data_IF_694394250143
#
_entry.id   IF_694394250143
#
_cell.length_a   1.000
_cell.length_b   1.000
_cell.length_c   1.000
_cell.angle_alpha   90.00
_cell.angle_beta   90.00
_cell.angle_gamma   90.00
#
_symmetry.space_group_name_H-M   'P 1'
#
loop_
_entity.id
_entity.type
_entity.pdbx_description
1 polymer ?
#
# COMPACT_ATOMS: atom_id res chain seq x y z
N UNK A 1 -30.99 -41.70 33.05
CA UNK A 1 -31.73 -40.47 32.51
C UNK A 1 -30.73 -39.61 34.19
N UNK A 2 -29.24 -39.00 33.60
CA UNK A 2 -29.28 -37.61 34.24
C UNK A 2 -30.09 -36.74 34.39
N UNK A 3 -30.51 -35.76 35.35
CA UNK A 3 -31.39 -34.60 34.57
C UNK A 3 -30.22 -33.35 34.57
N UNK A 4 -30.84 -32.61 33.94
CA UNK A 4 -29.95 -31.03 33.10
C UNK A 4 -29.43 -30.34 34.21
N UNK A 5 -29.74 -30.58 35.46
CA UNK A 5 -28.87 -30.01 36.47
C UNK A 5 -27.63 -30.67 36.70
N UNK A 6 -27.40 -32.26 36.33
CA UNK A 6 -26.08 -32.69 36.90
C UNK A 6 -25.26 -31.93 35.67
N UNK A 7 -25.57 -32.34 33.94
CA UNK A 7 -24.81 -31.80 33.31
C UNK A 7 -24.18 -30.61 32.91
N UNK A 8 -24.94 -29.67 33.81
CA UNK A 8 -24.67 -28.19 33.83
C UNK A 8 -23.48 -27.76 34.90
N UNK A 9 -23.84 -28.79 35.69
CA UNK A 9 -22.62 -28.40 36.87
C UNK A 9 -21.47 -29.28 36.25
N UNK A 10 -21.39 -30.45 35.96
CA UNK A 10 -20.37 -31.17 35.29
C UNK A 10 -19.38 -29.95 34.40
N UNK A 11 -20.40 -29.78 32.88
CA UNK A 11 -20.01 -28.28 32.39
C UNK A 11 -19.00 -27.08 33.01
N UNK A 12 -19.56 -26.18 33.95
CA UNK A 12 -18.69 -25.77 35.06
C UNK A 12 -17.82 -26.12 35.51
N UNK A 13 -17.48 -27.47 35.78
CA UNK A 13 -16.53 -27.81 36.57
C UNK A 13 -15.48 -28.07 35.73
N UNK A 14 -15.73 -28.42 34.70
CA UNK A 14 -14.77 -29.09 33.51
C UNK A 14 -14.40 -27.61 33.09
N UNK A 15 -14.55 -25.87 32.92
CA UNK A 15 -14.32 -24.80 32.18
C UNK A 15 -13.61 -24.52 33.73
N UNK A 16 -13.91 -24.86 35.00
CA UNK A 16 -12.78 -24.26 35.55
C UNK A 16 -11.83 -24.86 35.83
N UNK A 17 -11.88 -25.96 35.61
CA UNK A 17 -10.29 -26.69 35.39
C UNK A 17 -9.57 -26.82 34.44
N UNK A 18 -10.38 -26.08 33.13
CA UNK A 18 -9.18 -25.49 32.01
C UNK A 18 -9.01 -24.54 31.91
N UNK A 19 -9.53 -23.04 32.88
CA UNK A 19 -8.49 -22.05 32.89
C UNK A 19 -7.91 -22.21 33.98
N UNK A 20 -7.92 -23.35 35.55
CA UNK A 20 -6.66 -23.53 35.92
C UNK A 20 -5.34 -24.25 35.42
N UNK A 21 -5.75 -24.90 34.36
CA UNK A 21 -4.63 -25.68 33.92
C UNK A 21 -3.75 -24.67 32.45
N UNK A 22 -4.73 -23.55 32.21
CA UNK A 22 -4.04 -22.98 31.20
C UNK A 22 -3.25 -21.73 31.94
N UNK A 23 -3.76 -21.42 33.13
CA UNK A 23 -2.52 -20.57 34.23
C UNK A 23 -1.56 -21.34 34.76
N UNK A 24 -1.12 -22.87 34.64
CA UNK A 24 0.02 -23.30 35.15
C UNK A 24 0.93 -23.87 33.92
N UNK A 25 0.45 -24.07 32.77
CA UNK A 25 1.59 -24.66 31.96
C UNK A 25 1.79 -24.06 30.56
N UNK A 26 2.74 -22.94 30.54
CA UNK A 26 2.72 -22.13 29.41
C UNK A 26 4.72 -21.68 29.46
N UNK A 27 5.79 -21.99 29.70
CA UNK A 27 6.45 -21.68 29.41
C UNK A 27 7.05 -22.13 27.88
N UNK A 28 7.26 -20.96 27.00
CA UNK A 28 7.65 -21.74 25.88
C UNK A 28 7.26 -20.25 25.21
N UNK A 29 8.66 -19.73 24.30
CA UNK A 29 8.80 -18.71 22.91
C UNK A 29 7.87 -17.49 23.25
N UNK A 30 7.89 -16.35 22.98
CA UNK A 30 7.51 -15.09 22.71
C UNK A 30 7.80 -15.09 21.13
N UNK A 31 7.13 -15.42 20.39
CA UNK A 31 7.48 -15.15 19.12
C UNK A 31 6.87 -13.79 19.08
N UNK A 32 7.84 -13.00 18.59
CA UNK A 32 7.99 -11.61 18.02
C UNK A 32 6.73 -12.09 16.84
N UNK A 33 5.48 -11.18 16.67
CA UNK A 33 4.82 -10.80 16.23
C UNK A 33 5.29 -9.52 15.03
N UNK A 34 5.96 -9.88 14.27
CA UNK A 34 6.57 -8.76 12.97
C UNK A 34 5.33 -8.41 12.24
N UNK A 35 4.17 -7.90 13.06
CA UNK A 35 3.14 -7.39 12.16
C UNK A 35 3.90 -5.96 11.61
N UNK A 36 4.56 -6.34 10.36
CA UNK A 36 4.78 -5.19 9.28
C UNK A 36 3.70 -4.72 8.82
N UNK A 37 2.86 -3.56 9.50
CA UNK A 37 1.58 -2.83 9.17
C UNK A 37 2.04 -1.54 9.05
N UNK A 38 2.33 -1.00 7.79
CA UNK A 38 2.32 0.29 7.20
C UNK A 38 2.47 1.99 7.89
N UNK A 39 2.03 1.31 9.21
CA UNK A 39 2.65 2.67 9.88
C UNK A 39 2.55 1.94 11.44
N UNK A 40 2.63 0.68 12.33
CA UNK A 40 3.09 0.06 13.18
C UNK A 40 4.47 0.88 13.82
N UNK A 41 5.34 0.90 13.04
CA UNK A 41 6.45 0.67 12.51
C UNK A 41 7.51 2.02 13.30
N UNK A 42 6.73 2.84 13.29
CA UNK A 42 6.63 4.37 14.38
C UNK A 42 6.54 4.93 16.29
N UNK A 43 5.50 3.73 16.24
CA UNK A 43 4.82 3.93 17.81
C UNK A 43 5.77 3.26 18.73
N UNK A 44 6.32 1.65 18.18
CA UNK A 44 6.65 1.09 19.08
C UNK A 44 8.58 1.62 19.55
N UNK A 45 8.87 2.74 18.51
CA UNK A 45 10.40 3.44 19.14
C UNK A 45 9.64 4.44 20.28
N UNK A 46 8.79 4.68 20.42
CA UNK A 46 8.24 6.23 21.56
C UNK A 46 8.42 5.33 22.88
N UNK A 47 8.49 3.94 23.15
CA UNK A 47 8.81 3.21 24.32
C UNK A 47 10.01 3.31 25.02
N UNK A 48 11.09 3.47 24.83
CA UNK A 48 12.93 3.04 25.18
C UNK A 48 13.25 3.43 26.26
N UNK A 49 12.16 4.04 26.95
CA UNK A 49 12.54 5.15 28.31
C UNK A 49 11.98 5.13 29.28
N UNK A 50 11.03 3.49 29.50
CA UNK A 50 10.39 3.21 30.27
C UNK A 50 10.60 1.20 30.76
N UNK A 51 10.84 0.95 32.00
CA UNK A 51 10.35 -0.54 32.24
C UNK A 51 9.81 -0.91 32.37
N UNK A 52 8.63 -1.25 31.32
CA UNK A 52 7.57 -1.72 31.08
C UNK A 52 7.50 -2.96 29.93
N UNK A 53 6.93 -4.20 30.19
CA UNK A 53 6.86 -5.52 29.63
C UNK A 53 6.11 -4.90 28.56
N UNK A 54 5.83 -4.53 27.31
CA UNK A 54 5.34 -4.70 26.11
C UNK A 54 3.74 -5.50 26.44
N UNK A 55 3.70 -6.74 27.11
CA UNK A 55 2.65 -7.22 27.77
C UNK A 55 1.76 -6.63 28.90
N UNK A 56 1.96 -5.76 29.53
CA UNK A 56 1.53 -5.02 30.42
C UNK A 56 1.06 -3.54 29.67
N UNK A 57 1.44 -2.59 28.85
CA UNK A 57 0.96 -1.59 28.22
C UNK A 57 0.12 -1.97 27.80
N UNK A 58 -0.63 -3.13 27.21
CA UNK A 58 -2.14 -3.08 26.97
C UNK A 58 -3.02 -3.54 27.51
N UNK A 59 -2.11 -3.70 28.93
CA UNK A 59 -3.77 -4.41 29.79
C UNK A 59 -4.34 -3.33 30.86
N UNK A 60 -4.06 -2.21 30.47
CA UNK A 60 -4.33 -0.02 31.26
C UNK A 60 -5.34 0.60 30.40
N UNK A 61 -5.40 -0.63 29.24
CA UNK A 61 -6.68 0.53 28.35
C UNK A 61 -8.08 0.04 28.42
N UNK A 62 -8.86 0.72 28.19
CA UNK A 62 -10.14 0.34 28.60
C UNK A 62 -10.54 -0.86 27.43
N UNK A 63 -11.53 -1.38 27.84
CA UNK A 63 -11.67 -2.76 26.52
C UNK A 63 -11.97 -2.12 25.05
N UNK A 64 -12.61 -0.70 25.28
CA UNK A 64 -12.96 0.05 23.93
C UNK A 64 -11.76 0.57 23.31
N UNK A 65 -10.27 0.40 23.82
CA UNK A 65 -9.41 0.63 23.56
C UNK A 65 -8.17 -0.57 22.88
N UNK A 66 -8.53 -1.58 23.29
CA UNK A 66 -7.68 -2.75 23.62
C UNK A 66 -7.85 -3.43 22.14
N UNK A 67 -9.20 -2.83 21.09
CA UNK A 67 -8.11 -3.36 19.64
C UNK A 67 -8.12 -1.66 19.03
N UNK A 68 -6.89 -2.08 18.29
CA UNK A 68 -6.28 -1.37 16.95
C UNK A 68 -7.06 -1.90 16.23
N UNK A 69 -8.36 -1.93 16.15
CA UNK A 69 -9.30 -2.69 14.75
C UNK A 69 -8.84 -2.64 13.58
N UNK A 70 -7.93 -3.75 13.42
CA UNK A 70 -8.05 -3.96 11.82
C UNK A 70 -9.87 -3.86 10.93
N UNK A 71 -10.19 -2.61 11.10
CA UNK A 71 -11.91 -2.73 10.70
C UNK A 71 -11.84 -3.22 9.32
N UNK A 72 -11.15 -3.20 8.54
CA UNK A 72 -10.98 -3.17 7.31
C UNK A 72 -10.42 -4.59 6.16
N UNK A 73 -9.34 -5.22 7.43
CA UNK A 73 -8.29 -5.94 6.69
C UNK A 73 -6.77 -5.14 6.29
N UNK A 74 -6.56 -5.56 5.09
CA UNK A 74 -5.05 -5.28 4.67
C UNK A 74 -5.42 -4.00 3.23
N UNK A 75 -5.94 -2.96 3.52
CA UNK A 75 -6.30 -2.52 2.49
C UNK A 75 -5.50 -1.39 1.24
N UNK A 76 -3.84 -1.80 1.52
CA UNK A 76 -2.62 -1.84 0.61
C UNK A 76 -2.77 -2.97 -0.07
N UNK A 77 -3.16 -3.97 -0.03
CA UNK A 77 -3.22 -5.10 -1.22
C UNK A 77 -4.20 -4.47 -2.55
N UNK A 78 -5.31 -4.21 -1.85
CA UNK A 78 -6.47 -3.43 -2.67
C UNK A 78 -5.85 -2.36 -3.75
N UNK A 79 -5.09 -0.97 -2.66
CA UNK A 79 -4.83 -0.26 -3.25
C UNK A 79 -3.31 -0.30 -4.27
N UNK A 80 -2.25 -0.72 -3.97
CA UNK A 80 -1.83 -1.22 -5.08
C UNK A 80 -1.55 -2.32 -6.02
N UNK A 81 -2.56 -3.16 -6.00
CA UNK A 81 -3.21 -4.02 -6.72
C UNK A 81 -3.92 -2.58 -8.21
N UNK A 82 -4.91 -2.07 -7.58
CA UNK A 82 -5.94 -1.24 -8.56
C UNK A 82 -4.71 -0.13 -9.21
N UNK A 83 -3.82 0.28 -8.81
CA UNK A 83 -2.75 1.26 -8.48
C UNK A 83 -1.97 0.23 -10.02
N UNK A 84 -1.41 -0.68 -10.02
CA UNK A 84 -0.70 -1.21 -10.51
C UNK A 84 -1.45 -1.18 -11.93
N UNK A 85 -2.48 -2.12 -12.49
CA UNK A 85 -3.57 -1.91 -13.07
C UNK A 85 -3.70 -0.77 -14.30
N UNK A 86 -3.71 -0.14 -13.27
CA UNK A 86 -4.40 1.57 -14.19
C UNK A 86 -2.59 1.91 -14.67
N UNK A 87 -1.31 1.88 -14.35
CA UNK A 87 -0.10 1.86 -14.67
C UNK A 87 -0.04 1.19 -16.10
N UNK A 88 -0.54 -0.24 -15.54
CA UNK A 88 0.29 -0.97 -16.60
C UNK A 88 -0.62 -0.70 -18.03
N UNK A 89 -2.04 -0.14 -17.89
CA UNK A 89 -2.89 0.15 -19.19
C UNK A 89 -1.87 1.26 -20.06
N UNK A 90 -1.93 2.62 -19.04
CA UNK A 90 -1.11 3.86 -19.41
C UNK A 90 0.17 3.37 -19.95
N UNK A 91 0.84 2.17 -19.79
CA UNK A 91 2.59 1.60 -20.06
C UNK A 91 1.93 1.20 -21.38
N UNK A 92 0.94 -0.01 -21.80
CA UNK A 92 0.88 -0.10 -22.78
C UNK A 92 0.51 0.60 -23.59
N UNK A 93 -0.13 1.72 -23.75
CA UNK A 93 -0.85 2.47 -24.89
C UNK A 93 0.38 3.63 -24.91
N UNK A 94 0.82 3.84 -23.78
CA UNK A 94 2.38 5.26 -24.22
C UNK A 94 3.47 4.11 -24.66
N UNK A 95 3.95 2.86 -24.81
CA UNK A 95 4.48 2.27 -25.65
C UNK A 95 4.05 1.89 -27.31
N UNK A 96 3.33 2.43 -27.33
CA UNK A 96 2.45 2.01 -28.89
C UNK A 96 1.66 0.60 -28.78
N UNK A 97 2.07 -0.60 -27.73
CA UNK A 97 1.47 -1.95 -28.16
C UNK A 97 -0.14 -2.07 -28.04
N UNK A 98 -1.34 -1.14 -28.05
CA UNK A 98 -2.17 -0.99 -28.43
C UNK A 98 -2.46 0.40 -28.74
N UNK A 99 -3.64 0.55 -30.05
CA UNK A 99 -3.71 2.11 -30.42
C UNK A 99 -4.21 2.65 -29.85
N UNK A 100 -4.05 3.94 -29.93
CA UNK A 100 -4.43 4.77 -28.89
C UNK A 100 -6.04 5.02 -29.29
N UNK A 101 -6.56 4.82 -30.36
CA UNK A 101 -8.23 4.16 -30.83
C UNK A 101 -9.37 2.72 -29.73
N UNK A 102 -8.03 2.12 -29.00
CA UNK A 102 -8.72 1.39 -27.68
C UNK A 102 -8.90 2.02 -26.74
N UNK A 103 -8.47 3.41 -25.84
CA UNK A 103 -8.36 4.02 -25.12
C UNK A 103 -9.75 4.48 -24.15
N UNK A 104 -10.79 3.98 -25.17
CA UNK A 104 -12.17 4.22 -24.74
C UNK A 104 -12.95 2.71 -23.76
N UNK A 105 -12.04 1.34 -24.55
CA UNK A 105 -11.95 0.25 -24.23
C UNK A 105 -11.00 -0.16 -22.52
N UNK A 106 -10.49 0.72 -22.76
CA UNK A 106 -9.30 0.40 -21.51
C UNK A 106 -9.82 1.74 -20.39
N UNK A 107 -10.92 2.71 -20.19
CA UNK A 107 -10.71 3.77 -19.67
C UNK A 107 -11.96 3.34 -18.59
N UNK A 108 -12.85 2.38 -18.89
CA UNK A 108 -13.82 1.88 -17.50
C UNK A 108 -12.90 1.29 -16.50
N UNK A 109 -11.69 -0.13 -16.87
CA UNK A 109 -11.10 -0.48 -15.71
C UNK A 109 -10.04 0.29 -14.91
N UNK A 110 -9.95 1.64 -15.58
CA UNK A 110 -9.13 2.73 -15.07
C UNK A 110 -9.96 3.40 -14.04
N UNK A 111 -11.04 3.92 -14.28
CA UNK A 111 -12.03 4.55 -13.57
C UNK A 111 -12.69 3.62 -12.44
N UNK A 112 -13.13 2.50 -12.42
CA UNK A 112 -14.08 1.83 -11.38
C UNK A 112 -12.64 0.92 -10.60
N UNK A 113 -11.81 0.59 -11.11
CA UNK A 113 -10.50 0.02 -10.27
C UNK A 113 -9.59 0.55 -9.79
N UNK A 114 -8.57 0.93 -10.37
CA UNK A 114 -7.48 2.10 -10.19
C UNK A 114 -7.84 3.60 -9.66
N UNK A 115 -9.46 4.13 -10.00
CA UNK A 115 -9.92 5.42 -9.53
C UNK A 115 -10.71 4.62 -7.96
N UNK A 116 -12.04 4.56 -8.30
CA UNK A 116 -12.93 3.84 -6.86
C UNK A 116 -12.85 3.08 -6.10
N UNK A 117 -12.18 1.80 -6.41
CA UNK A 117 -11.88 1.20 -5.91
C UNK A 117 -10.18 1.40 -4.92
N UNK A 118 -9.66 2.16 -5.00
CA UNK A 118 -8.35 2.44 -5.05
C UNK A 118 -8.85 3.83 -3.65
N UNK A 119 -9.62 4.45 -4.26
CA UNK A 119 -10.17 5.20 -2.96
C UNK A 119 -10.52 4.63 -1.70
N UNK A 120 -11.61 3.62 -2.44
CA UNK A 120 -12.03 2.82 -1.32
C UNK A 120 -11.03 2.26 -0.20
N UNK A 121 -10.18 1.75 -1.16
CA UNK A 121 -8.54 1.37 -0.25
C UNK A 121 -7.98 2.61 0.76
N UNK A 122 -7.99 3.79 0.10
CA UNK A 122 -7.38 4.81 0.95
C UNK A 122 -8.60 5.29 2.14
N UNK A 123 -9.74 5.11 1.91
CA UNK A 123 -10.76 5.38 3.33
C UNK A 123 -10.56 3.89 4.09
N UNK A 124 -10.43 3.06 3.74
CA UNK A 124 -10.26 1.79 4.55
C UNK A 124 -9.07 1.73 5.41
N UNK A 125 -7.79 2.24 4.65
CA UNK A 125 -6.44 2.41 5.42
C UNK A 125 -6.51 3.33 6.27
N UNK A 126 -7.24 4.71 6.12
CA UNK A 126 -7.38 5.52 7.13
C UNK A 126 -8.28 5.44 8.22
N UNK A 127 -9.11 4.44 8.13
CA UNK A 127 -9.84 3.65 9.39
C UNK A 127 -8.53 2.68 9.87
N UNK A 128 -7.94 2.40 9.38
CA UNK A 128 -6.99 1.47 10.34
C UNK A 128 -5.91 1.98 10.64
N UNK A 129 -5.54 3.49 10.85
CA UNK A 129 -4.55 4.68 11.13
C UNK A 129 -3.31 4.17 10.00
N UNK A 130 -3.38 3.79 8.62
CA UNK A 130 -2.31 3.86 7.59
C UNK A 130 -2.62 4.92 6.91
N UNK A 131 -1.97 5.84 7.29
CA UNK A 131 -2.03 7.19 7.11
C UNK A 131 -1.44 7.44 5.42
N UNK A 132 -0.23 6.52 5.02
CA UNK A 132 0.80 6.13 4.44
C UNK A 132 -0.11 5.90 3.02
N UNK A 133 -0.37 4.91 3.87
CA UNK A 133 -1.57 3.65 2.30
C UNK A 133 -3.04 4.88 1.93
N UNK A 134 -3.34 5.47 3.19
CA UNK A 134 -4.77 6.37 3.28
C UNK A 134 -4.36 6.83 1.93
N UNK A 135 -3.42 8.27 2.07
CA UNK A 135 -2.66 9.69 1.34
C UNK A 135 -2.37 8.91 0.16
N UNK A 136 -1.75 8.03 -0.33
CA UNK A 136 -1.22 7.48 -1.65
C UNK A 136 -2.27 6.88 -2.40
N UNK A 137 -3.40 6.17 -1.64
CA UNK A 137 -4.30 5.28 -2.58
C UNK A 137 -5.30 6.50 -2.85
N UNK A 138 -5.71 7.30 -1.93
CA UNK A 138 -7.02 8.53 -2.04
C UNK A 138 -5.96 9.33 -3.24
N UNK A 139 -4.76 9.83 -3.13
CA UNK A 139 -4.62 10.90 -4.17
C UNK A 139 -4.56 10.11 -5.56
N UNK A 140 -4.17 8.67 -5.87
CA UNK A 140 -3.51 8.20 -7.04
C UNK A 140 -5.29 7.55 -7.73
N UNK A 141 -6.25 7.48 -6.94
CA UNK A 141 -7.28 6.83 -6.92
C UNK A 141 -8.14 8.11 -7.67
N UNK A 142 -8.23 9.67 -6.94
CA UNK A 142 -8.16 11.08 -7.33
C UNK A 142 -8.02 10.98 -8.50
N UNK A 143 -6.49 10.91 -9.18
CA UNK A 143 -5.48 10.58 -10.23
C UNK A 143 -6.26 10.28 -11.57
N UNK A 144 -6.95 8.97 -11.55
CA UNK A 144 -7.29 7.89 -12.02
C UNK A 144 -8.83 8.16 -12.68
N UNK A 145 -9.39 9.31 -11.61
CA UNK A 145 -10.42 9.55 -11.99
C UNK A 145 -10.92 10.93 -12.75
N UNK A 146 -9.89 11.73 -12.28
CA UNK A 146 -9.51 12.85 -12.98
C UNK A 146 -9.09 12.69 -14.90
N UNK A 147 -8.16 12.05 -15.00
CA UNK A 147 -7.63 11.45 -16.22
C UNK A 147 -8.88 10.59 -17.08
N UNK A 148 -9.22 10.09 -16.46
CA UNK A 148 -10.71 9.48 -17.09
C UNK A 148 -11.60 9.97 -17.19
N UNK A 149 -12.16 11.35 -16.51
CA UNK A 149 -13.11 12.21 -16.43
C UNK A 149 -12.56 12.91 -17.76
N UNK A 150 -11.27 13.45 -17.61
CA UNK A 150 -10.88 14.43 -18.60
C UNK A 150 -10.92 13.66 -20.04
N UNK A 151 -10.57 12.77 -20.31
CA UNK A 151 -10.87 11.77 -21.53
C UNK A 151 -12.53 11.80 -22.14
N UNK A 152 -12.92 11.00 -21.15
CA UNK A 152 -14.81 11.29 -21.24
C UNK A 152 -14.83 12.36 -21.72
N UNK A 153 -14.91 13.42 -20.76
CA UNK A 153 -15.43 15.07 -21.20
C UNK A 153 -14.40 15.70 -22.80
N UNK A 154 -12.92 15.38 -23.02
CA UNK A 154 -12.82 15.62 -24.50
C UNK A 154 -13.48 15.17 -25.49
N UNK A 155 -13.98 13.96 -25.31
CA UNK A 155 -14.56 13.03 -26.59
C UNK A 155 -16.23 13.29 -26.16
N UNK A 156 -16.66 13.70 -25.91
CA UNK A 156 -18.03 14.14 -25.76
C UNK A 156 -17.92 15.94 -26.27
N UNK A 157 -17.26 16.67 -26.28
CA UNK A 157 -16.93 18.23 -27.04
C UNK A 157 -17.44 18.69 -25.81
N UNK A 158 -17.31 18.65 -24.40
CA UNK A 158 -18.08 19.16 -23.76
C UNK A 158 -17.35 20.59 -23.30
N UNK A 159 -15.81 20.43 -23.31
CA UNK A 159 -14.80 21.46 -23.07
C UNK A 159 -14.98 22.99 -24.36
N UNK A 160 -15.62 22.06 -25.06
CA UNK A 160 -15.78 23.11 -26.50
C UNK A 160 -14.74 22.74 -27.10
N UNK A 161 -14.18 23.96 -28.40
CA UNK A 161 -13.16 24.14 -29.10
C UNK A 161 -11.72 23.97 -28.67
N UNK A 162 -11.18 23.07 -27.76
CA UNK A 162 -9.92 22.81 -27.27
C UNK A 162 -9.36 22.19 -28.15
N UNK A 163 -7.48 22.57 -28.73
CA UNK A 163 -6.98 21.97 -29.59
C UNK A 163 -6.38 20.43 -28.63
N UNK A 164 -5.64 20.05 -30.13
CA UNK A 164 -5.14 18.96 -29.00
C UNK A 164 -3.84 19.32 -27.84
N UNK A 165 -3.22 20.07 -28.53
CA UNK A 165 -1.54 20.84 -27.87
C UNK A 165 -2.17 21.14 -26.73
N UNK A 166 -3.40 21.80 -26.47
CA UNK A 166 -4.24 22.41 -25.50
C UNK A 166 -4.25 21.27 -24.40
N UNK A 167 -4.88 20.47 -24.68
CA UNK A 167 -5.13 19.56 -24.10
C UNK A 167 -4.11 18.64 -23.34
N UNK A 168 -3.42 18.44 -24.25
CA UNK A 168 -1.64 17.87 -24.00
C UNK A 168 -0.97 18.77 -22.59
N UNK A 169 -0.86 19.67 -22.86
CA UNK A 169 -0.51 20.84 -21.72
C UNK A 169 -1.39 21.11 -20.87
N UNK A 170 -2.68 20.65 -20.55
CA UNK A 170 -3.73 21.03 -19.58
C UNK A 170 -2.84 19.68 -18.74
N UNK A 171 -3.03 18.47 -19.21
CA UNK A 171 -2.58 17.00 -18.50
C UNK A 171 -1.32 16.93 -18.09
N UNK A 172 -0.21 17.93 -18.79
CA UNK A 172 1.37 17.98 -18.34
C UNK A 172 1.32 18.22 -17.48
N UNK A 173 0.27 19.65 -16.48
CA UNK A 173 0.18 20.60 -16.16
C UNK A 173 -0.37 19.73 -14.99
N UNK A 174 -1.46 18.87 -14.90
CA UNK A 174 -2.32 17.87 -13.94
C UNK A 174 -0.51 16.56 -13.20
N UNK A 175 0.05 16.29 -14.45
CA UNK A 175 1.21 15.35 -13.92
C UNK A 175 2.32 16.18 -13.13
N UNK A 176 2.27 17.39 -13.23
CA UNK A 176 3.39 18.40 -12.50
C UNK A 176 2.77 18.42 -11.12
N UNK A 177 0.98 18.47 -10.52
CA UNK A 177 0.79 18.38 -9.25
C UNK A 177 1.33 17.21 -8.75
N UNK A 178 1.22 16.42 -9.76
CA UNK A 178 1.27 14.73 -9.09
C UNK A 178 2.83 14.56 -9.30
N UNK A 179 3.81 15.24 -9.87
CA UNK A 179 5.18 14.68 -9.50
C UNK A 179 5.28 14.96 -8.10
N UNK A 180 5.19 16.60 -7.93
CA UNK A 180 5.60 17.57 -6.46
C UNK A 180 4.91 16.50 -5.41
N UNK A 181 3.22 15.35 -5.62
CA UNK A 181 3.20 14.63 -4.60
C UNK A 181 4.00 13.58 -4.30
N UNK A 182 4.01 12.80 -5.50
CA UNK A 182 5.03 11.80 -5.32
C UNK A 182 6.34 11.96 -5.10
N UNK A 183 7.20 12.69 -5.19
CA UNK A 183 7.92 13.06 -4.65
C UNK A 183 8.27 13.14 -3.46
N UNK A 184 7.70 13.47 -2.68
CA UNK A 184 7.47 13.64 -0.99
C UNK A 184 6.78 12.23 -0.57
N UNK A 185 6.06 11.71 -1.20
CA UNK A 185 5.58 10.30 -1.01
C UNK A 185 7.06 8.66 -1.03
N UNK A 186 7.26 9.18 -2.11
CA UNK A 186 8.69 8.52 -2.46
C UNK A 186 9.86 8.58 -1.37
N UNK A 187 9.97 9.76 -0.87
CA UNK A 187 11.39 9.99 0.18
C UNK A 187 10.23 9.57 1.47
N UNK A 188 9.08 9.64 1.61
CA UNK A 188 8.76 9.23 2.63
C UNK A 188 8.42 7.42 2.71
N UNK A 189 8.50 7.07 1.22
CA UNK A 189 8.93 5.47 1.41
C UNK A 189 10.12 4.90 2.16
N UNK A 190 11.00 5.64 2.23
CA UNK A 190 12.20 5.13 2.62
C UNK A 190 12.50 4.39 4.03
N UNK A 191 11.03 4.78 4.44
CA UNK A 191 10.91 4.50 5.92
C UNK A 191 10.16 3.11 5.89
N UNK A 192 9.73 2.47 4.66
CA UNK A 192 9.10 0.96 4.46
C UNK A 192 10.10 0.15 3.77
N UNK A 193 9.58 -0.85 3.17
CA UNK A 193 9.77 -1.64 2.41
C UNK A 193 10.82 -1.09 1.09
N UNK A 194 11.96 -1.97 1.07
CA UNK A 194 12.61 -1.50 -0.56
C UNK A 194 11.66 -1.77 -1.87
N UNK A 195 10.45 -2.75 -2.23
CA UNK A 195 9.83 -3.39 -3.13
C UNK A 195 8.81 -1.64 -3.09
N UNK A 196 8.30 -0.97 -1.84
CA UNK A 196 7.65 0.65 -2.09
C UNK A 196 8.42 1.38 -2.79
N UNK A 197 9.84 1.36 -2.20
CA UNK A 197 10.78 2.63 -2.74
C UNK A 197 10.82 2.73 -4.13
N UNK A 198 11.63 1.41 -4.59
CA UNK A 198 11.12 0.79 -5.84
C UNK A 198 10.42 1.07 -6.95
N UNK A 199 9.11 1.09 -6.26
CA UNK A 199 7.51 1.28 -7.05
C UNK A 199 7.16 2.94 -6.96
N UNK A 200 7.89 3.56 -5.77
CA UNK A 200 7.60 5.13 -6.36
C UNK A 200 7.93 5.95 -6.80
N UNK A 201 9.94 5.44 -6.83
CA UNK A 201 10.98 5.83 -8.18
C UNK A 201 10.58 5.45 -9.62
N UNK A 202 9.54 4.17 -9.64
CA UNK A 202 9.61 4.22 -11.03
C UNK A 202 8.21 4.72 -11.58
N UNK A 203 7.42 5.54 -10.33
CA UNK A 203 5.98 6.17 -10.07
C UNK A 203 6.68 7.70 -10.84
N UNK A 204 7.69 8.14 -10.12
CA UNK A 204 8.54 9.74 -10.10
C UNK A 204 8.75 9.93 -11.27
N UNK A 205 9.93 8.78 -12.60
CA UNK A 205 10.26 8.67 -13.47
C UNK A 205 9.24 8.66 -14.68
N UNK A 206 8.19 7.70 -14.73
CA UNK A 206 6.96 7.71 -15.21
C UNK A 206 5.96 9.09 -15.50
N UNK A 207 6.19 9.57 -13.98
CA UNK A 207 5.34 10.76 -14.48
C UNK A 207 6.17 12.03 -15.25
N UNK A 208 7.31 12.07 -15.08
CA UNK A 208 8.56 13.46 -15.18
C UNK A 208 8.55 12.89 -16.78
N UNK A 209 9.27 11.48 -17.31
CA UNK A 209 8.98 11.83 -19.03
C UNK A 209 7.62 11.83 -19.70
N UNK A 210 6.43 11.18 -18.88
CA UNK A 210 5.05 11.15 -19.54
C UNK A 210 4.77 13.02 -19.65
N UNK A 211 5.10 13.65 -18.36
CA UNK A 211 4.82 15.11 -18.55
C UNK A 211 5.52 15.57 -19.96
N UNK A 212 7.23 15.22 -19.94
CA UNK A 212 7.90 15.75 -21.27
C UNK A 212 7.41 15.52 -22.27
N UNK A 213 6.50 14.35 -22.33
CA UNK A 213 5.96 13.66 -23.60
C UNK A 213 5.08 14.62 -24.21
N UNK A 214 3.99 14.76 -23.23
CA UNK A 214 2.84 15.60 -23.07
C UNK A 214 3.20 17.28 -23.57
N UNK A 215 4.54 17.81 -23.56
CA UNK A 215 4.91 19.02 -24.12
C UNK A 215 6.10 18.88 -25.32
N UNK A 216 5.78 17.70 -25.97
CA UNK A 216 6.60 17.59 -26.83
C UNK A 216 7.85 17.44 -26.89
N UNK A 217 9.04 16.77 -25.57
CA UNK A 217 10.16 17.11 -25.77
C UNK A 217 10.99 15.53 -25.88
N UNK A 218 9.73 14.59 -25.61
CA UNK A 218 10.11 13.44 -26.12
C UNK A 218 8.90 12.28 -26.67
N UNK A 219 9.60 11.52 -26.84
CA UNK A 219 8.45 10.09 -27.27
C UNK A 219 7.63 9.32 -26.15
N UNK A 220 6.61 9.09 -26.31
CA UNK A 220 6.00 8.58 -24.88
C UNK A 220 6.29 7.54 -24.40
N UNK A 221 7.23 6.58 -25.64
CA UNK A 221 7.30 5.35 -24.74
C UNK A 221 8.34 5.43 -23.43
N UNK A 222 8.94 5.80 -23.28
CA UNK A 222 9.92 6.11 -21.54
C UNK A 222 8.89 6.11 -20.75
N UNK A 223 8.09 7.04 -20.55
CA UNK A 223 7.05 7.25 -19.75
C UNK A 223 6.37 5.96 -19.70
N UNK A 224 6.02 5.55 -20.52
CA UNK A 224 5.32 4.03 -20.50
C UNK A 224 5.97 2.84 -20.33
N UNK A 225 7.23 2.71 -20.45
CA UNK A 225 8.22 1.73 -19.88
C UNK A 225 8.44 1.68 -18.46
N UNK A 226 8.48 2.92 -17.90
CA UNK A 226 8.33 2.74 -16.35
C UNK A 226 7.23 2.85 -15.77
N UNK A 227 5.89 3.31 -16.46
CA UNK A 227 4.55 2.72 -16.32
C UNK A 227 4.32 1.18 -16.07
N UNK A 228 4.99 0.45 -16.84
CA UNK A 228 4.84 -1.00 -16.76
C UNK A 228 5.70 -1.65 -15.84
N UNK A 229 7.20 -0.69 -15.45
CA UNK A 229 7.83 -1.10 -14.21
C UNK A 229 7.76 -1.03 -13.24
N UNK A 230 6.39 0.16 -12.66
CA UNK A 230 5.58 0.11 -11.86
C UNK A 230 4.82 -0.44 -11.44
N UNK A 231 4.18 -0.61 -12.35
CA UNK A 231 3.01 -2.29 -12.57
C UNK A 231 3.19 -3.38 -11.74
N UNK A 232 4.64 -3.78 -12.65
CA UNK A 232 5.53 -4.98 -12.19
C UNK A 232 5.49 -5.08 -10.40
N UNK A 233 6.30 -3.91 -10.03
CA UNK A 233 6.78 -3.80 -8.62
C UNK A 233 5.23 -3.22 -7.95
N UNK A 234 4.33 -2.75 -8.32
CA UNK A 234 3.29 -2.53 -7.29
C UNK A 234 2.50 -4.15 -6.91
N UNK A 235 2.16 -4.78 -8.36
CA UNK A 235 1.87 -6.31 -8.14
C UNK A 235 2.84 -6.74 -7.61
N UNK A 236 3.98 -6.98 -7.06
CA UNK A 236 5.01 -7.97 -6.75
C UNK A 236 4.40 -7.59 -4.84
N UNK A 237 4.26 -5.97 -4.56
CA UNK A 237 4.36 -5.45 -3.65
C UNK A 237 2.69 -6.19 -3.08
N UNK A 238 1.88 -6.00 -3.51
CA UNK A 238 0.55 -6.56 -3.19
C UNK A 238 0.80 -8.02 -3.06
N UNK A 239 1.27 -9.12 -4.11
CA UNK A 239 1.34 -10.26 -3.53
C UNK A 239 1.86 -10.76 -2.43
N UNK A 240 2.77 -9.77 -2.14
CA UNK A 240 3.85 -10.21 -0.92
C UNK A 240 3.34 -9.70 0.52
N UNK A 241 2.17 -9.07 0.30
CA UNK A 241 1.11 -8.66 1.24
C UNK A 241 0.39 -9.41 1.09
N UNK A 242 -0.27 -10.18 0.38
CA UNK A 242 -1.37 -11.37 0.50
C UNK A 242 -1.06 -12.53 0.87
N UNK A 243 0.33 -12.68 0.04
CA UNK A 243 0.43 -14.53 0.46
C UNK A 243 0.66 -14.11 1.78
N UNK A 244 1.88 -12.96 2.04
CA UNK A 244 1.80 -13.35 4.14
C UNK A 244 0.32 -13.50 4.36
N UNK A 245 -0.36 -12.59 4.47
CA UNK A 245 -1.71 -12.59 5.04
C UNK A 245 -2.45 -14.18 4.85
N UNK A 246 -2.62 -14.82 3.36
CA UNK A 246 -2.85 -16.38 3.73
C UNK A 246 -1.79 -17.31 4.02
N UNK A 247 -0.71 -17.19 3.58
CA UNK A 247 0.01 -18.26 4.58
C UNK A 247 0.53 -17.61 6.06
N UNK A 248 0.36 -16.97 7.22
CA UNK A 248 0.49 -16.35 7.72
C UNK A 248 2.41 -16.60 8.16
N UNK A 249 3.16 -16.72 7.29
CA UNK A 249 4.45 -16.30 7.18
C UNK A 249 5.25 -15.71 5.67
N UNK A 250 6.43 -14.52 5.75
CA UNK A 250 6.94 -14.49 4.50
C UNK A 250 7.43 -15.07 3.79
N UNK A 251 6.82 -15.25 2.53
CA UNK A 251 7.12 -15.54 1.25
C UNK A 251 8.07 -15.10 0.23
N UNK A 252 7.86 -14.06 -0.13
CA UNK A 252 8.67 -13.15 -1.15
C UNK A 252 8.97 -12.38 0.01
N UNK A 253 10.46 -12.35 -0.89
CA UNK A 253 11.77 -11.05 0.10
C UNK A 253 11.22 -9.70 -0.46
N UNK A 254 11.12 -9.35 0.56
CA UNK A 254 10.45 -7.41 0.45
C UNK A 254 11.30 -7.01 1.92
N UNK A 255 12.40 -6.79 2.09
CA UNK A 255 13.49 -6.44 3.30
C UNK A 255 12.61 -4.69 3.12
N UNK A 256 12.73 -4.58 5.16
CA UNK A 256 12.52 -2.66 5.29
C UNK A 256 13.49 -2.65 5.45
N UNK A 257 13.33 -1.50 4.57
CA UNK A 257 14.46 -0.57 4.52
C UNK A 257 15.53 0.03 5.71
N UNK A 258 15.10 -0.10 6.90
CA UNK A 258 15.98 -0.01 7.81
C UNK A 258 16.69 -0.71 7.91
N UNK A 259 16.55 -2.39 7.55
CA UNK A 259 17.41 -3.50 7.74
C UNK A 259 18.20 -3.37 6.95
N UNK A 260 17.68 -3.11 5.42
CA UNK A 260 19.24 -2.89 4.71
C UNK A 260 19.68 -1.89 4.98
N UNK A 261 19.68 -0.40 5.60
CA UNK A 261 20.33 0.34 6.32
C UNK A 261 21.19 -0.08 7.13
N UNK A 262 20.42 -0.97 8.35
CA UNK A 262 21.66 -1.45 9.29
C UNK A 262 22.66 -2.45 8.54
N UNK A 263 22.45 -3.34 7.75
CA UNK A 263 23.44 -4.27 7.07
C UNK A 263 24.67 -3.28 6.13
N UNK A 264 24.15 -2.61 5.57
CA UNK A 264 24.97 -1.53 4.96
C UNK A 264 25.98 -0.94 6.13
N UNK A 265 25.72 -0.53 7.03
CA UNK A 265 26.27 0.26 8.27
C UNK A 265 27.30 -0.35 8.69
N UNK A 266 26.95 -1.99 9.29
CA UNK A 266 27.51 -3.49 9.47
C UNK A 266 28.52 -3.71 8.54
N UNK A 267 28.38 -3.65 7.68
CA UNK A 267 29.73 -3.77 6.56
C UNK A 267 30.77 -2.89 6.45
N UNK A 268 30.33 -1.79 6.55
CA UNK A 268 31.30 -0.31 7.09
C UNK A 268 32.06 -0.48 8.34
N UNK A 269 31.79 -1.17 9.27
CA UNK A 269 32.54 -0.94 10.02
C UNK A 269 33.84 -2.31 10.09
N UNK A 270 33.13 -3.42 9.81
CA UNK A 270 34.30 -4.81 9.44
C UNK A 270 35.37 -4.32 8.27
N UNK A 271 35.19 -3.08 7.41
CA UNK A 271 36.36 -3.40 6.80
C UNK A 271 37.04 -1.93 7.27
N UNK A 272 36.83 -0.94 8.29
CA UNK A 272 37.47 -0.23 8.67
C UNK A 272 38.65 -1.15 9.93
N UNK A 273 38.41 -1.63 10.28
CA UNK A 273 39.32 -2.84 11.72
C UNK A 273 40.15 -3.91 10.79
N UNK A 274 40.54 -3.57 9.87
CA UNK A 274 41.72 -4.37 8.77
C UNK A 274 42.44 -3.74 8.19
#
# INVERSE_FOLDING_TARGET
MQTEAQVADSALTNIRKRNTDEESGGGEEARKETTYGLGGAYMDMAGVNGHGNPHLQHANLPPAMRHFRNVAGKPAILALSAFSTGACFLGIVNVGLISSELLPTVAPPAFFYSGFCQIVAGILAFANNDNFTGVAASSYGAFYLAFGAYMVFWTQGFFGPISIIQLQHGLGAMLFGYIIFNTYIYIASFMLTLGLMIMFFFVEMSLILSMASLYGKISTVPGGVFSILLAATGWYNAATILFEDMFGRPILFNPLMTDIYMWLKGRRRTMSST
#
